data_IF_720894422658
#
_entry.id   IF_720894422658
#
_cell.length_a   1.000
_cell.length_b   1.000
_cell.length_c   1.000
_cell.angle_alpha   90.00
_cell.angle_beta   90.00
_cell.angle_gamma   90.00
#
_symmetry.space_group_name_H-M   'P 1'
#
loop_
_entity.id
_entity.type
_entity.pdbx_description
1 polymer ?
#
# COMPACT_ATOMS: atom_id res chain seq x y z
N UNK A 1 -73.26 -21.91 4.32
CA UNK A 1 -72.66 -20.54 5.36
C UNK A 1 -70.95 -20.24 5.36
N UNK A 2 -70.39 -19.01 4.68
CA UNK A 2 -69.55 -18.84 4.94
C UNK A 2 -68.36 -19.42 6.07
N UNK A 3 -67.29 -19.41 6.63
CA UNK A 3 -65.85 -18.65 6.20
C UNK A 3 -64.16 -19.12 5.98
N UNK A 4 -63.44 -18.64 5.55
CA UNK A 4 -62.25 -19.20 5.71
C UNK A 4 -61.63 -18.27 6.83
N UNK A 5 -60.61 -18.88 7.39
CA UNK A 5 -59.52 -18.18 7.43
C UNK A 5 -57.82 -19.23 7.76
N UNK A 6 -57.51 -18.67 7.41
CA UNK A 6 -55.84 -18.50 7.65
C UNK A 6 -54.92 -19.23 8.66
N UNK A 7 -53.87 -19.95 8.29
CA UNK A 7 -52.30 -19.81 8.64
C UNK A 7 -52.05 -19.53 10.01
N UNK A 8 -51.20 -19.91 11.16
CA UNK A 8 -49.76 -19.90 10.94
C UNK A 8 -49.36 -20.72 11.69
N UNK A 9 -48.34 -21.75 11.04
CA UNK A 9 -47.33 -22.72 11.86
C UNK A 9 -46.00 -21.93 12.85
N UNK A 10 -46.41 -22.01 14.37
CA UNK A 10 -45.18 -21.61 14.79
C UNK A 10 -43.63 -21.58 14.53
N UNK A 11 -43.22 -20.05 14.83
CA UNK A 11 -41.83 -19.95 14.41
C UNK A 11 -40.97 -21.17 15.32
N UNK A 12 -39.87 -21.66 14.84
CA UNK A 12 -39.07 -22.44 15.51
C UNK A 12 -37.78 -22.00 15.76
N UNK A 13 -37.62 -21.47 16.74
CA UNK A 13 -36.36 -20.66 17.48
C UNK A 13 -35.16 -21.13 16.60
N UNK A 14 -34.24 -20.32 15.59
CA UNK A 14 -33.18 -20.78 15.17
C UNK A 14 -31.85 -19.83 15.74
N UNK A 15 -31.39 -20.44 16.57
CA UNK A 15 -30.28 -20.33 17.28
C UNK A 15 -29.17 -19.15 16.66
N UNK A 16 -29.25 -18.31 17.45
CA UNK A 16 -28.13 -17.13 16.97
C UNK A 16 -26.94 -17.57 17.15
N UNK A 17 -26.06 -18.14 16.42
CA UNK A 17 -24.64 -18.30 16.71
C UNK A 17 -23.92 -17.25 16.69
N UNK A 18 -24.05 -16.60 18.19
CA UNK A 18 -22.95 -15.43 18.46
C UNK A 18 -21.19 -16.20 18.46
N UNK A 19 -20.52 -15.56 16.89
CA UNK A 19 -19.33 -15.69 17.04
C UNK A 19 -18.43 -15.26 18.20
N UNK A 20 -17.96 -15.84 18.99
CA UNK A 20 -17.55 -15.05 19.96
C UNK A 20 -15.96 -14.30 19.23
N UNK A 21 -15.89 -13.01 19.05
CA UNK A 21 -14.54 -12.26 18.44
C UNK A 21 -13.70 -13.01 19.17
N UNK A 22 -12.78 -14.02 19.26
CA UNK A 22 -11.33 -14.12 20.49
C UNK A 22 -10.69 -13.16 20.07
N UNK A 23 -10.25 -12.00 21.25
CA UNK A 23 -9.88 -11.19 21.57
C UNK A 23 -8.18 -11.09 21.54
N UNK A 24 -8.15 -10.46 20.09
CA UNK A 24 -6.48 -11.05 20.08
C UNK A 24 -5.52 -10.54 20.83
N UNK A 25 -4.72 -11.60 21.09
CA UNK A 25 -3.77 -10.94 22.57
C UNK A 25 -2.20 -10.42 21.48
N UNK A 26 -1.51 -9.11 21.81
CA UNK A 26 -0.78 -8.65 21.24
C UNK A 26 0.52 -7.91 22.60
N UNK A 27 1.93 -8.84 21.73
CA UNK A 27 2.98 -8.05 22.84
C UNK A 27 3.47 -6.88 21.84
N UNK A 28 4.62 -6.04 22.33
CA UNK A 28 4.96 -4.89 22.47
C UNK A 28 5.90 -4.70 20.91
N UNK A 29 6.52 -5.59 20.43
CA UNK A 29 6.70 -6.04 18.77
C UNK A 29 5.69 -5.51 18.20
N UNK A 30 4.84 -6.93 18.17
CA UNK A 30 3.61 -6.34 17.36
C UNK A 30 2.89 -5.25 17.15
N UNK A 31 2.82 -4.63 18.51
CA UNK A 31 1.67 -3.15 18.36
C UNK A 31 2.44 -2.03 17.40
N UNK A 32 4.58 -2.17 17.97
CA UNK A 32 5.25 -1.11 17.44
C UNK A 32 5.44 -1.52 15.67
N UNK A 33 5.19 -3.00 15.33
CA UNK A 33 5.30 -3.66 14.34
C UNK A 33 3.78 -2.91 13.42
N UNK A 34 3.03 -2.60 13.72
CA UNK A 34 1.84 -2.19 13.24
C UNK A 34 2.03 -1.19 12.58
N UNK A 35 2.88 0.03 13.20
CA UNK A 35 2.78 1.25 12.54
C UNK A 35 3.40 1.44 11.41
N UNK A 36 3.88 0.22 10.97
CA UNK A 36 4.45 -0.19 9.13
C UNK A 36 3.52 -1.38 8.43
N UNK A 37 3.00 -1.10 7.31
CA UNK A 37 1.90 -1.66 6.73
C UNK A 37 2.77 -2.80 5.94
N UNK A 38 2.14 -3.87 6.36
CA UNK A 38 2.99 -5.17 5.77
C UNK A 38 3.25 -5.06 4.41
N UNK A 39 2.53 -4.79 3.67
CA UNK A 39 3.40 -4.39 1.83
C UNK A 39 5.04 -3.55 2.15
N UNK A 40 4.73 -2.05 3.05
CA UNK A 40 5.81 -1.77 3.01
C UNK A 40 6.96 -2.52 3.24
N UNK A 41 7.01 -3.27 4.47
CA UNK A 41 8.01 -4.38 5.37
C UNK A 41 8.63 -4.91 3.83
N UNK A 42 7.66 -5.80 3.16
CA UNK A 42 8.19 -6.65 1.75
C UNK A 42 9.07 -5.58 1.19
N UNK A 43 8.49 -4.40 0.93
CA UNK A 43 9.14 -3.48 0.12
C UNK A 43 10.40 -3.32 0.92
N UNK A 44 10.69 -2.83 2.03
CA UNK A 44 11.74 -2.90 2.85
C UNK A 44 12.80 -4.00 3.03
N UNK A 45 12.59 -5.20 2.88
CA UNK A 45 13.38 -6.39 2.49
C UNK A 45 13.86 -6.27 1.19
N UNK A 46 13.40 -6.24 0.40
CA UNK A 46 13.26 -5.92 -1.16
C UNK A 46 14.42 -4.96 -1.33
N UNK A 47 14.48 -3.42 -0.64
CA UNK A 47 15.21 -2.69 -1.01
C UNK A 47 16.83 -2.96 -0.32
N UNK A 48 16.54 -3.65 1.11
CA UNK A 48 18.12 -4.08 1.49
C UNK A 48 18.02 -5.05 0.98
N UNK A 49 17.66 -6.36 0.37
CA UNK A 49 18.29 -7.18 -0.32
C UNK A 49 18.88 -6.90 -1.48
N UNK A 50 18.34 -5.46 -2.64
CA UNK A 50 19.47 -5.07 -3.56
C UNK A 50 20.11 -4.54 -3.19
N UNK A 51 20.44 -3.39 -2.05
CA UNK A 51 21.83 -3.05 -2.02
C UNK A 51 22.71 -4.30 -1.58
N UNK A 52 22.31 -5.33 -0.29
CA UNK A 52 23.33 -6.33 -0.30
C UNK A 52 23.53 -7.68 -1.03
N UNK A 53 22.83 -7.86 -2.38
CA UNK A 53 23.28 -8.17 -3.53
C UNK A 53 24.52 -7.44 -4.02
N UNK A 54 24.06 -6.18 -4.11
CA UNK A 54 25.06 -5.13 -5.03
C UNK A 54 26.49 -5.08 -4.34
N UNK A 55 26.84 -4.92 -3.34
CA UNK A 55 27.71 -4.38 -2.19
C UNK A 55 28.30 -6.32 -2.34
N UNK A 56 27.85 -7.89 -2.41
CA UNK A 56 28.52 -8.84 -2.56
C UNK A 56 29.55 -9.11 -4.08
N UNK A 57 28.11 -8.35 -4.74
CA UNK A 57 29.21 -8.70 -6.21
C UNK A 57 30.18 -7.55 -6.57
N UNK A 58 30.46 -6.59 -5.70
CA UNK A 58 31.18 -5.26 -6.50
C UNK A 58 32.19 -4.76 -5.42
N UNK A 59 31.77 -5.46 -3.61
CA UNK A 59 32.84 -4.65 -3.18
C UNK A 59 33.78 -5.87 -3.06
N UNK A 60 35.36 -5.39 -2.66
CA UNK A 60 36.17 -6.30 -2.62
C UNK A 60 36.03 -6.90 -1.05
N UNK A 61 35.35 -6.43 0.02
CA UNK A 61 35.35 -6.91 1.49
C UNK A 61 34.11 -6.68 1.88
N UNK A 62 32.91 -7.26 1.51
CA UNK A 62 31.46 -7.45 1.76
C UNK A 62 30.84 -7.48 3.23
N UNK A 63 32.00 -8.79 3.94
CA UNK A 63 31.78 -8.63 5.20
C UNK A 63 32.08 -7.72 6.21
N UNK A 64 32.58 -6.36 5.56
CA UNK A 64 32.83 -4.98 6.22
C UNK A 64 31.82 -4.49 6.32
N UNK A 65 30.49 -4.63 5.37
CA UNK A 65 29.85 -3.87 5.05
C UNK A 65 28.87 -4.18 5.71
N UNK A 66 28.39 -5.24 6.00
CA UNK A 66 27.00 -6.29 7.17
C UNK A 66 27.80 -7.63 7.81
N UNK A 67 27.98 -6.71 9.43
CA UNK A 67 28.40 -8.10 10.02
C UNK A 67 27.43 -8.86 9.95
N UNK A 68 28.02 -10.30 10.69
CA UNK A 68 27.15 -11.38 10.67
C UNK A 68 25.55 -11.23 11.78
N UNK A 69 25.10 -10.37 12.56
CA UNK A 69 23.65 -10.03 12.96
C UNK A 69 23.18 -8.93 12.25
N UNK A 70 23.87 -8.35 10.93
CA UNK A 70 22.85 -7.44 10.09
C UNK A 70 23.10 -6.00 10.65
N UNK A 71 24.17 -5.75 11.74
CA UNK A 71 23.69 -4.99 12.87
C UNK A 71 24.79 -3.72 12.49
N UNK A 72 26.28 -3.90 12.48
CA UNK A 72 26.19 -2.93 12.09
C UNK A 72 27.34 -2.45 10.15
N UNK A 73 26.56 -1.45 9.83
CA UNK A 73 26.64 -0.77 8.64
C UNK A 73 27.07 0.40 7.94
N UNK A 74 28.45 0.18 8.02
CA UNK A 74 29.45 0.96 7.42
C UNK A 74 29.20 1.56 5.76
N UNK A 75 27.95 1.81 5.45
CA UNK A 75 27.24 2.41 4.27
C UNK A 75 27.92 3.74 4.01
N UNK A 76 29.04 4.30 3.55
CA UNK A 76 29.56 5.87 3.38
C UNK A 76 28.72 6.20 1.91
N UNK A 77 28.35 7.82 1.71
CA UNK A 77 27.94 7.96 1.16
C UNK A 77 28.02 7.77 -0.14
N UNK A 78 29.02 7.44 -0.32
CA UNK A 78 29.63 7.37 -2.16
C UNK A 78 29.47 5.92 -2.20
N UNK A 79 29.18 4.74 -1.40
CA UNK A 79 28.70 4.03 -1.72
C UNK A 79 27.36 3.50 -2.38
N UNK A 80 26.48 4.60 -1.68
CA UNK A 80 25.12 4.73 -2.22
C UNK A 80 25.09 5.12 -3.59
N UNK A 81 25.41 5.86 -3.81
CA UNK A 81 25.77 7.10 -4.74
C UNK A 81 26.27 5.82 -6.05
N UNK A 82 27.26 5.19 -5.55
CA UNK A 82 27.42 4.24 -6.99
C UNK A 82 26.51 3.16 -6.84
N UNK A 83 25.74 2.87 -5.66
CA UNK A 83 24.88 1.54 -6.44
C UNK A 83 23.60 2.56 -7.13
N UNK A 84 23.21 3.69 -6.86
CA UNK A 84 22.31 4.43 -7.27
C UNK A 84 22.70 4.65 -8.92
N UNK A 85 24.04 4.72 -9.20
CA UNK A 85 24.11 4.88 -10.51
C UNK A 85 24.46 3.40 -10.97
N UNK A 86 24.93 2.49 -10.34
CA UNK A 86 24.62 1.47 -10.89
C UNK A 86 23.03 1.09 -11.93
N UNK A 87 22.41 1.12 -10.64
CA UNK A 87 20.98 0.49 -10.87
C UNK A 87 20.20 1.87 -11.84
N UNK A 88 20.48 3.25 -11.84
CA UNK A 88 19.91 3.47 -12.87
C UNK A 88 20.34 3.08 -14.47
N UNK A 89 21.83 2.56 -14.48
CA UNK A 89 22.68 2.53 -15.75
C UNK A 89 22.20 0.67 -15.96
N UNK A 90 21.46 -0.14 -15.40
CA UNK A 90 20.62 -1.20 -15.47
C UNK A 90 19.42 -1.09 -16.36
N UNK A 91 19.05 0.11 -16.60
CA UNK A 91 18.22 0.77 -17.42
C UNK A 91 17.05 0.51 -16.73
N UNK A 92 16.03 1.70 -16.63
CA UNK A 92 14.02 1.27 -16.19
C UNK A 92 14.21 1.52 -14.40
N UNK A 93 15.14 1.78 -13.81
CA UNK A 93 14.65 2.07 -12.48
C UNK A 93 14.41 3.54 -12.35
N UNK A 94 13.18 4.15 -12.20
CA UNK A 94 11.87 5.40 -11.45
C UNK A 94 12.94 5.70 -10.15
N UNK A 95 12.93 7.23 -10.35
CA UNK A 95 13.09 7.83 -9.06
C UNK A 95 12.52 7.44 -7.57
N UNK A 96 10.77 7.38 -7.89
CA UNK A 96 10.33 6.56 -6.89
C UNK A 96 10.80 5.72 -6.20
N UNK A 97 11.57 4.30 -6.69
CA UNK A 97 12.37 3.35 -6.26
C UNK A 97 13.69 3.55 -6.00
N UNK A 98 13.74 4.53 -6.39
CA UNK A 98 15.51 5.01 -5.91
C UNK A 98 15.31 5.75 -4.40
N UNK A 99 14.31 6.60 -4.73
CA UNK A 99 14.26 7.27 -2.75
C UNK A 99 13.36 5.99 -2.11
N UNK A 100 12.67 4.98 -2.60
CA UNK A 100 12.37 3.62 -1.84
C UNK A 100 13.77 2.86 -0.93
N UNK A 101 14.53 3.29 -2.09
CA UNK A 101 16.03 2.50 -0.83
C UNK A 101 16.84 3.58 -0.20
N UNK A 102 16.78 4.57 -0.33
CA UNK A 102 17.37 5.81 0.31
C UNK A 102 16.27 5.74 1.86
N UNK A 103 14.85 5.76 1.38
CA UNK A 103 14.25 6.00 2.76
C UNK A 103 14.16 4.29 3.81
N UNK A 104 14.68 3.55 3.05
CA UNK A 104 14.54 2.37 3.72
C UNK A 104 16.41 2.05 4.70
N UNK A 105 16.95 2.85 3.68
CA UNK A 105 18.39 2.71 4.29
C UNK A 105 18.66 3.71 5.81
N UNK A 106 17.80 5.20 5.53
CA UNK A 106 17.30 5.91 6.48
C UNK A 106 16.78 5.20 7.98
N UNK A 107 15.61 4.20 7.37
CA UNK A 107 15.09 3.32 8.12
C UNK A 107 15.70 2.39 9.45
N UNK A 108 17.04 2.01 8.32
CA UNK A 108 18.05 1.03 8.84
C UNK A 108 18.80 1.72 10.51
N UNK A 109 19.12 3.34 10.14
CA UNK A 109 20.26 3.51 10.78
C UNK A 109 18.87 3.76 11.47
N UNK A 110 17.89 4.55 11.71
CA UNK A 110 16.81 5.16 12.70
C UNK A 110 16.58 3.83 13.87
N UNK A 111 16.33 2.37 13.12
CA UNK A 111 16.28 1.31 13.73
C UNK A 111 17.62 0.92 14.87
N UNK A 112 18.49 1.34 14.44
CA UNK A 112 19.85 1.06 15.37
C UNK A 112 20.31 1.94 15.85
N UNK A 113 19.39 3.41 15.78
CA UNK A 113 19.75 4.63 16.73
C UNK A 113 20.82 5.01 16.55
N UNK A 114 21.57 5.10 15.10
CA UNK A 114 22.56 5.74 14.65
C UNK A 114 22.18 6.57 13.94
N UNK A 115 23.08 7.72 14.22
CA UNK A 115 22.46 9.08 13.80
C UNK A 115 22.89 8.94 12.02
N UNK A 116 22.75 9.44 11.14
CA UNK A 116 23.17 9.31 9.39
C UNK A 116 24.22 10.57 9.65
N UNK A 117 25.43 10.73 8.88
CA UNK A 117 26.18 11.58 9.38
C UNK A 117 25.24 12.77 8.35
N UNK A 118 25.82 13.79 8.42
CA UNK A 118 25.14 15.35 7.73
C UNK A 118 25.76 15.06 6.48
N UNK A 119 26.78 15.28 6.09
CA UNK A 119 26.91 15.27 4.70
C UNK A 119 26.68 14.04 3.75
N UNK A 120 26.34 12.76 4.57
CA UNK A 120 25.40 12.28 3.93
C UNK A 120 23.91 12.93 3.61
N UNK A 121 23.30 13.23 4.43
CA UNK A 121 22.17 13.61 4.05
C UNK A 121 22.08 14.67 2.76
N UNK A 122 22.94 15.93 2.85
CA UNK A 122 22.56 17.07 1.86
C UNK A 122 23.33 16.50 0.35
N UNK A 123 24.54 15.78 -0.05
CA UNK A 123 25.00 14.88 -1.18
C UNK A 123 23.63 14.41 -1.96
N UNK A 124 23.09 13.60 -0.97
CA UNK A 124 21.88 12.87 -1.09
C UNK A 124 20.65 13.80 -2.10
N UNK A 125 20.29 14.48 -1.09
CA UNK A 125 19.12 15.34 -1.09
C UNK A 125 19.69 15.96 -2.67
N UNK A 126 20.93 16.37 -2.77
CA UNK A 126 21.55 17.17 -4.11
C UNK A 126 20.87 16.37 -5.29
N UNK A 127 21.42 14.86 -5.45
CA UNK A 127 21.63 14.06 -6.44
C UNK A 127 20.20 13.99 -6.36
N UNK A 128 19.15 13.48 -5.64
CA UNK A 128 17.92 13.21 -5.73
C UNK A 128 17.27 14.70 -6.50
N UNK A 129 17.26 15.46 -6.25
CA UNK A 129 17.12 17.21 -6.84
C UNK A 129 17.73 17.01 -8.47
N UNK A 130 18.43 16.65 -8.40
CA UNK A 130 19.19 16.61 -10.73
C UNK A 130 18.48 15.30 -11.01
N UNK A 131 18.50 13.89 -10.07
CA UNK A 131 17.03 12.99 -10.99
C UNK A 131 16.12 13.44 -10.66
N UNK A 132 15.35 14.42 -10.10
CA UNK A 132 13.92 14.68 -10.53
C UNK A 132 13.69 15.37 -11.72
N UNK A 133 14.86 16.64 -11.74
CA UNK A 133 15.59 17.35 -12.87
C UNK A 133 15.63 16.36 -14.34
N UNK A 134 16.11 15.91 -14.48
CA UNK A 134 16.31 14.96 -15.32
C UNK A 134 15.22 14.29 -15.80
N UNK A 135 14.57 13.86 -14.73
CA UNK A 135 13.19 13.24 -15.50
C UNK A 135 12.05 14.05 -15.76
N UNK A 136 11.80 14.90 -15.06
CA UNK A 136 10.88 16.42 -15.53
C UNK A 136 11.44 16.75 -17.02
N UNK A 137 12.50 16.79 -17.48
CA UNK A 137 13.48 17.10 -18.79
C UNK A 137 12.44 16.00 -19.53
N UNK A 138 13.02 14.96 -18.79
CA UNK A 138 12.68 13.53 -20.25
C UNK A 138 11.62 13.62 -20.26
N UNK A 139 10.43 14.07 -19.45
CA UNK A 139 8.94 14.16 -19.34
C UNK A 139 8.39 15.13 -20.36
N UNK A 140 9.33 16.11 -20.70
CA UNK A 140 8.81 17.20 -21.32
C UNK A 140 9.10 17.04 -23.01
N UNK A 141 10.46 16.25 -23.05
CA UNK A 141 11.23 16.09 -24.07
C UNK A 141 10.38 14.86 -24.63
N UNK A 142 9.61 14.28 -24.19
CA UNK A 142 8.53 13.07 -24.44
C UNK A 142 9.33 11.79 -24.28
N UNK A 143 11.10 11.99 -23.83
CA UNK A 143 11.61 10.71 -23.53
C UNK A 143 11.27 10.00 -22.44
N UNK A 144 10.44 10.17 -21.49
CA UNK A 144 9.39 9.81 -20.26
C UNK A 144 9.59 8.11 -20.88
N UNK A 145 9.86 7.73 -19.82
CA UNK A 145 10.04 6.22 -19.83
C UNK A 145 8.12 6.36 -18.92
N UNK A 146 7.30 5.97 -19.61
CA UNK A 146 5.83 5.44 -19.24
C UNK A 146 5.64 4.68 -18.49
N UNK A 147 5.50 5.03 -17.13
CA UNK A 147 5.65 3.74 -15.83
C UNK A 147 4.27 5.40 -14.93
N UNK A 148 3.29 4.93 -15.60
CA UNK A 148 2.04 5.30 -15.04
C UNK A 148 0.62 4.53 -15.64
N UNK A 149 -0.18 3.92 -15.04
CA UNK A 149 -1.42 3.26 -15.24
C UNK A 149 -2.43 4.81 -16.31
N UNK A 150 -2.82 4.81 -17.50
CA UNK A 150 -3.61 5.34 -17.79
C UNK A 150 -5.03 5.58 -17.19
N UNK A 151 -5.36 6.50 -16.85
CA UNK A 151 -6.50 6.64 -15.77
C UNK A 151 -7.95 5.95 -16.57
N UNK A 152 -8.81 5.56 -15.72
CA UNK A 152 -9.96 5.34 -16.23
C UNK A 152 -11.13 6.25 -16.65
N UNK A 153 -11.38 5.79 -17.80
CA UNK A 153 -11.92 7.26 -18.07
C UNK A 153 -13.83 6.75 -18.18
N UNK A 154 -14.51 7.95 -17.99
CA UNK A 154 -15.92 7.43 -17.95
C UNK A 154 -16.60 6.44 -18.34
N UNK A 155 -16.12 6.81 -20.15
CA UNK A 155 -16.58 5.96 -21.34
C UNK A 155 -15.90 4.12 -21.04
N UNK A 156 -14.81 4.29 -20.62
CA UNK A 156 -14.24 2.98 -20.64
C UNK A 156 -14.89 2.47 -19.00
N UNK A 157 -15.20 3.08 -17.89
CA UNK A 157 -15.79 2.76 -16.89
C UNK A 157 -17.39 2.05 -16.96
N UNK A 158 -17.92 2.56 -17.60
CA UNK A 158 -19.54 2.08 -18.66
C UNK A 158 -19.38 1.05 -19.48
N UNK A 159 -18.23 0.87 -20.11
CA UNK A 159 -18.12 -0.30 -20.58
C UNK A 159 -17.90 -1.78 -19.50
N UNK A 160 -17.28 -1.68 -19.03
CA UNK A 160 -16.73 -2.61 -18.09
C UNK A 160 -17.70 -3.01 -16.78
N UNK A 161 -18.61 -1.71 -16.53
CA UNK A 161 -20.12 -2.18 -16.04
C UNK A 161 -21.13 -2.74 -16.55
N UNK A 162 -20.80 -2.64 -17.47
CA UNK A 162 -22.41 -3.07 -18.66
C UNK A 162 -21.84 -4.42 -18.51
N UNK A 163 -20.45 -5.07 -18.87
CA UNK A 163 -20.04 -5.76 -19.11
C UNK A 163 -20.06 -6.82 -17.64
N UNK A 164 -19.48 -6.39 -16.67
CA UNK A 164 -19.78 -6.80 -15.16
C UNK A 164 -21.34 -7.39 -14.91
N UNK A 165 -22.33 -6.63 -15.56
CA UNK A 165 -23.51 -7.41 -15.63
C UNK A 165 -23.68 -8.52 -15.85
N UNK A 166 -23.30 -8.45 -16.70
CA UNK A 166 -22.73 -10.23 -17.93
C UNK A 166 -22.38 -11.31 -17.19
N UNK A 167 -21.30 -11.17 -16.03
CA UNK A 167 -20.47 -12.00 -15.31
C UNK A 167 -21.18 -12.53 -14.62
N UNK A 168 -21.33 -14.29 -14.46
CA UNK A 168 -21.69 -14.84 -13.72
C UNK A 168 -21.35 -15.06 -12.51
N UNK A 169 -20.92 -14.09 -11.51
CA UNK A 169 -20.36 -13.87 -10.27
C UNK A 169 -21.19 -13.07 -8.90
N UNK A 170 -22.58 -13.59 -9.73
CA UNK A 170 -23.63 -13.01 -8.75
C UNK A 170 -23.29 -11.44 -8.82
N UNK A 171 -23.26 -10.91 -9.58
CA UNK A 171 -22.84 -9.23 -9.61
C UNK A 171 -22.22 -9.03 -8.69
N UNK A 172 -20.68 -9.66 -8.02
CA UNK A 172 -19.66 -9.26 -7.14
C UNK A 172 -18.72 -7.99 -8.01
N UNK A 173 -18.74 -8.33 -9.10
CA UNK A 173 -17.30 -7.92 -9.91
C UNK A 173 -18.14 -6.43 -9.99
N UNK A 174 -20.01 -6.36 -10.53
CA UNK A 174 -20.39 -5.27 -10.84
C UNK A 174 -20.63 -4.38 -9.41
N UNK A 175 -20.69 -4.75 -8.71
CA UNK A 175 -20.57 -3.74 -7.02
C UNK A 175 -19.51 -3.84 -7.01
N UNK A 176 -18.42 -4.17 -7.25
CA UNK A 176 -17.09 -3.88 -6.96
C UNK A 176 -16.48 -3.09 -7.50
N UNK A 177 -17.07 -2.64 -9.09
CA UNK A 177 -16.51 -1.55 -10.30
C UNK A 177 -17.21 -0.27 -9.47
N UNK A 178 -18.98 -0.47 -9.42
CA UNK A 178 -19.53 0.57 -9.43
C UNK A 178 -19.03 1.29 -7.73
N UNK A 179 -18.95 0.83 -6.39
CA UNK A 179 -18.43 0.72 -5.17
C UNK A 179 -17.17 1.54 -5.80
N UNK A 180 -16.15 1.23 -6.44
CA UNK A 180 -14.80 1.96 -6.27
C UNK A 180 -14.74 2.76 -6.98
N UNK A 181 -15.29 3.35 -8.06
CA UNK A 181 -15.81 4.18 -9.02
C UNK A 181 -16.20 5.63 -8.39
N UNK A 182 -17.96 4.89 -7.46
CA UNK A 182 -18.61 6.36 -6.84
C UNK A 182 -17.95 6.87 -5.30
N UNK A 183 -17.40 5.78 -5.28
CA UNK A 183 -16.70 6.16 -3.32
C UNK A 183 -14.99 6.49 -3.97
N UNK A 184 -14.30 6.36 -4.94
CA UNK A 184 -13.31 7.13 -5.49
C UNK A 184 -12.02 6.08 -4.61
N UNK A 185 -12.55 4.81 -4.10
CA UNK A 185 -11.68 4.11 -3.16
C UNK A 185 -10.82 3.66 -3.75
N UNK A 186 -9.74 2.72 -3.14
CA UNK A 186 -8.62 1.89 -3.30
C UNK A 186 -9.04 0.63 -3.60
N UNK A 187 -8.60 -0.61 -4.04
CA UNK A 187 -9.29 -2.00 -4.09
C UNK A 187 -8.99 -2.32 -2.89
N UNK A 188 -8.04 -1.95 -2.31
CA UNK A 188 -7.41 -2.47 -0.16
C UNK A 188 -8.74 -2.01 0.73
N UNK A 189 -9.26 -0.78 0.25
CA UNK A 189 -9.94 -0.22 1.29
C UNK A 189 -11.39 -0.74 0.59
N UNK A 190 -11.90 -1.35 -0.54
CA UNK A 190 -13.45 -2.22 -0.59
C UNK A 190 -13.12 -3.77 -0.43
N UNK A 191 -11.70 -4.40 -0.17
CA UNK A 191 -11.73 -5.32 0.46
C UNK A 191 -12.26 -5.49 1.81
N UNK A 192 -11.73 -4.55 2.29
CA UNK A 192 -12.05 -4.20 3.71
C UNK A 192 -13.47 -3.77 4.17
N UNK A 193 -14.48 -3.57 3.26
CA UNK A 193 -15.87 -3.11 3.61
C UNK A 193 -16.66 -4.54 3.92
N UNK A 194 -16.66 -4.36 4.95
CA UNK A 194 -17.81 -5.06 6.01
C UNK A 194 -19.37 -4.93 5.74
N UNK A 195 -20.36 -5.63 5.36
CA UNK A 195 -21.93 -5.52 5.47
C UNK A 195 -22.81 -4.39 6.74
N UNK A 196 -21.45 -4.40 7.83
CA UNK A 196 -21.97 -3.60 9.09
C UNK A 196 -21.21 -1.94 8.84
N UNK A 197 -20.53 -1.88 7.95
CA UNK A 197 -20.36 -0.32 7.79
C UNK A 197 -21.14 0.61 6.50
N UNK A 198 -22.09 -0.63 5.68
CA UNK A 198 -23.25 0.20 4.82
C UNK A 198 -24.04 0.48 5.68
N UNK A 199 -25.10 2.05 5.06
CA UNK A 199 -26.29 2.41 6.15
C UNK A 199 -27.04 2.78 4.68
N UNK A 200 -28.14 2.58 5.54
CA UNK A 200 -29.10 3.27 4.29
C UNK A 200 -29.68 4.47 4.80
N UNK A 201 -29.89 5.60 3.57
CA UNK A 201 -29.65 6.81 3.88
C UNK A 201 -30.65 7.32 2.78
N UNK A 202 -31.89 7.15 3.19
CA UNK A 202 -33.26 7.24 2.66
C UNK A 202 -33.36 6.92 0.87
N UNK A 203 -32.80 7.34 -0.34
CA UNK A 203 -32.70 7.26 -1.20
C UNK A 203 -31.21 6.63 -1.69
N UNK A 204 -30.15 6.38 -0.79
CA UNK A 204 -28.72 6.00 -1.32
C UNK A 204 -28.47 5.17 -0.02
N UNK A 205 -27.84 4.59 -0.66
CA UNK A 205 -26.14 3.24 0.70
C UNK A 205 -25.07 4.17 0.61
N UNK A 206 -24.95 4.75 1.76
CA UNK A 206 -24.02 5.32 2.64
C UNK A 206 -22.86 4.16 2.89
N UNK A 207 -21.28 4.62 3.08
CA UNK A 207 -20.42 3.75 3.74
C UNK A 207 -19.47 4.24 4.64
N UNK A 208 -19.36 3.98 5.68
CA UNK A 208 -18.68 4.10 6.99
C UNK A 208 -17.47 3.27 6.91
N UNK A 209 -16.39 4.61 6.73
CA UNK A 209 -14.89 3.89 6.09
C UNK A 209 -14.33 4.46 7.54
N UNK A 210 -13.99 3.18 8.82
CA UNK A 210 -13.58 3.16 10.08
C UNK A 210 -11.34 3.50 9.87
N UNK A 211 -11.14 3.32 8.96
CA UNK A 211 -9.92 3.36 8.67
C UNK A 211 -9.95 4.29 7.31
N UNK A 212 -9.21 5.02 7.26
CA UNK A 212 -8.94 5.81 5.52
C UNK A 212 -6.97 6.03 5.53
N UNK A 213 -6.66 6.21 4.41
CA UNK A 213 -5.66 6.43 4.20
C UNK A 213 -4.71 7.64 5.14
N UNK A 214 -5.46 9.26 5.39
CA UNK A 214 -5.00 9.65 6.56
C UNK A 214 -5.48 9.48 7.61
N UNK A 215 -6.65 8.65 7.95
CA UNK A 215 -7.21 8.45 9.44
C UNK A 215 -6.84 7.19 9.89
N UNK A 216 -5.43 6.55 9.89
CA UNK A 216 -5.04 5.08 9.78
C UNK A 216 -5.09 4.90 11.53
N UNK A 217 -5.88 5.74 12.21
CA UNK A 217 -6.08 5.37 14.19
C UNK A 217 -6.96 4.99 14.19
N UNK A 218 -8.19 5.85 13.19
CA UNK A 218 -9.99 5.70 13.49
C UNK A 218 -10.09 6.47 14.54
N UNK A 219 -9.16 7.76 14.75
CA UNK A 219 -9.73 8.67 15.67
C UNK A 219 -10.14 9.68 14.97
N UNK A 220 -10.31 10.04 13.86
CA UNK A 220 -10.51 11.54 12.88
C UNK A 220 -12.35 10.98 12.62
N UNK A 221 -12.89 12.10 12.29
CA UNK A 221 -14.14 11.70 11.71
C UNK A 221 -14.27 10.50 10.77
N UNK A 222 -15.74 9.91 11.34
CA UNK A 222 -16.10 9.03 10.73
C UNK A 222 -16.27 9.22 8.92
N UNK A 223 -15.45 9.14 7.64
CA UNK A 223 -15.99 9.34 6.52
C UNK A 223 -17.20 8.54 6.51
N UNK A 224 -18.46 9.49 5.98
CA UNK A 224 -19.90 8.43 5.52
C UNK A 224 -19.24 9.92 3.75
N UNK A 225 -19.40 8.32 3.33
CA UNK A 225 -19.28 8.41 2.00
C UNK A 225 -20.50 8.16 1.26
#
# INVERSE_FOLDING_TARGET
MATNDHAIASDTAGEAVIHTLSRRHLNGDQVRSTCTATNTKEACKKYIKGISTWVHDTQPSPDTFFCADHKSFCFLPKHFEAFLRFKLNEGNVQVPILNGYRSELNNVYRQKRMDLPTEYLDDLKTFFRGLKSVEADDNQTGRSRKAGEKPLTFFLYVQLAERTVSLGDNGFSHLFILTQWNLMCRPVSMETLHITHMQCADASVGCVLRKTKPNQQGSGPKHLL
#
